data_IF_755878039971
#
_entry.id   IF_755878039971
#
_cell.length_a   1.000
_cell.length_b   1.000
_cell.length_c   1.000
_cell.angle_alpha   90.00
_cell.angle_beta   90.00
_cell.angle_gamma   90.00
#
_symmetry.space_group_name_H-M   'P 1'
#
loop_
_entity.id
_entity.type
_entity.pdbx_description
1 polymer ?
#
# COMPACT_ATOMS: atom_id res chain seq x y z
N UNK A 1 1.86 -115.27 75.71
CA UNK A 1 3.25 -115.04 75.51
C UNK A 1 4.28 -113.93 75.65
N UNK A 2 5.02 -114.03 76.46
CA UNK A 2 6.16 -115.02 77.69
C UNK A 2 6.72 -114.10 78.15
N UNK A 3 6.71 -114.17 79.76
CA UNK A 3 7.64 -114.56 80.63
C UNK A 3 8.90 -113.54 81.01
N UNK A 4 9.04 -113.05 81.76
CA UNK A 4 9.59 -114.17 82.90
C UNK A 4 9.89 -113.12 83.85
N UNK A 5 9.69 -114.04 84.92
CA UNK A 5 9.85 -113.63 86.67
C UNK A 5 11.47 -113.95 86.89
N UNK A 6 12.09 -112.94 87.47
CA UNK A 6 13.28 -113.42 88.56
C UNK A 6 13.15 -112.74 89.52
N UNK A 7 13.02 -113.47 90.55
CA UNK A 7 13.17 -113.05 91.65
C UNK A 7 14.71 -113.40 92.50
N UNK A 8 15.26 -112.56 93.21
CA UNK A 8 16.20 -113.28 94.15
C UNK A 8 16.74 -111.97 95.24
N UNK A 9 16.31 -112.50 96.50
CA UNK A 9 16.74 -111.76 97.86
C UNK A 9 18.33 -111.50 98.13
N UNK A 10 18.67 -110.29 98.72
CA UNK A 10 19.24 -110.73 100.11
C UNK A 10 19.68 -109.19 100.49
N UNK A 11 19.21 -108.52 101.38
CA UNK A 11 19.67 -108.27 102.33
C UNK A 11 21.17 -107.67 102.58
N UNK A 12 21.36 -105.95 102.87
CA UNK A 12 21.89 -105.46 104.12
C UNK A 12 21.94 -104.18 103.82
N UNK A 13 21.41 -103.45 105.19
CA UNK A 13 21.80 -102.51 105.66
C UNK A 13 21.55 -100.93 105.36
N UNK A 14 20.37 -100.40 105.33
CA UNK A 14 20.21 -99.25 106.22
C UNK A 14 21.70 -98.19 105.91
N UNK A 15 21.81 -97.51 105.23
CA UNK A 15 22.55 -95.83 105.74
C UNK A 15 21.59 -95.10 104.99
N UNK A 16 20.56 -94.51 105.31
CA UNK A 16 20.01 -92.94 104.71
C UNK A 16 20.61 -92.14 104.37
N UNK A 17 21.02 -92.09 102.90
CA UNK A 17 21.82 -90.97 102.27
C UNK A 17 20.92 -89.97 102.21
N UNK A 18 21.05 -88.88 103.75
CA UNK A 18 20.54 -87.76 104.00
C UNK A 18 20.51 -86.89 102.80
N UNK A 19 19.31 -86.82 101.94
CA UNK A 19 18.81 -86.39 101.18
C UNK A 19 18.73 -85.31 101.45
N UNK A 20 19.70 -83.83 101.08
CA UNK A 20 19.53 -83.26 101.50
C UNK A 20 18.53 -82.31 100.19
N UNK A 21 17.22 -81.95 101.23
CA UNK A 21 16.61 -81.61 100.23
C UNK A 21 16.37 -80.07 99.52
N UNK A 22 15.82 -79.74 98.45
CA UNK A 22 16.05 -78.67 97.42
C UNK A 22 15.43 -77.43 98.89
N UNK A 23 15.01 -77.79 100.02
CA UNK A 23 14.65 -77.06 100.64
C UNK A 23 15.94 -75.94 101.67
N UNK A 24 17.01 -76.59 101.70
CA UNK A 24 18.10 -75.82 102.27
C UNK A 24 18.87 -75.10 101.73
N UNK A 25 18.54 -75.54 100.12
CA UNK A 25 18.80 -74.30 99.43
C UNK A 25 18.36 -73.15 99.41
N UNK A 26 16.84 -73.23 99.24
CA UNK A 26 16.12 -72.20 99.40
C UNK A 26 16.54 -71.40 100.82
N UNK A 27 16.66 -71.73 101.78
CA UNK A 27 16.39 -71.33 103.35
C UNK A 27 18.02 -70.39 103.61
N UNK A 28 19.13 -70.79 102.67
CA UNK A 28 20.31 -70.15 102.32
C UNK A 28 19.72 -69.20 101.40
N UNK A 29 19.08 -69.31 100.32
CA UNK A 29 18.32 -68.05 99.43
C UNK A 29 17.69 -67.33 100.22
N UNK A 30 16.83 -67.68 101.28
CA UNK A 30 16.07 -66.60 102.11
C UNK A 30 16.52 -65.71 102.85
N UNK A 31 17.65 -65.67 102.78
CA UNK A 31 19.11 -64.85 103.28
C UNK A 31 19.07 -62.99 102.37
N UNK A 32 17.97 -63.24 101.56
CA UNK A 32 17.70 -61.80 101.05
C UNK A 32 16.48 -61.71 101.59
N UNK A 33 16.40 -60.51 102.16
CA UNK A 33 15.11 -60.01 102.44
C UNK A 33 14.16 -59.61 101.70
N UNK A 34 12.62 -60.16 101.83
CA UNK A 34 11.28 -60.51 101.03
C UNK A 34 11.26 -59.10 99.94
N UNK A 35 11.98 -58.06 99.55
CA UNK A 35 11.43 -57.30 98.35
C UNK A 35 13.05 -56.47 97.76
N UNK A 36 14.27 -57.39 97.62
CA UNK A 36 15.18 -56.71 96.60
C UNK A 36 15.42 -57.73 95.57
N UNK A 37 14.73 -56.53 94.65
CA UNK A 37 15.32 -57.46 93.13
C UNK A 37 16.76 -58.02 92.64
N UNK A 38 16.17 -58.97 92.04
CA UNK A 38 18.07 -59.40 91.62
C UNK A 38 18.69 -58.34 90.94
N UNK A 39 17.92 -57.24 90.40
CA UNK A 39 18.89 -56.51 89.86
C UNK A 39 19.35 -55.50 90.95
N UNK A 40 18.77 -55.40 92.09
CA UNK A 40 19.04 -54.49 92.96
C UNK A 40 20.67 -54.98 93.92
N UNK A 41 20.60 -56.70 93.82
CA UNK A 41 21.63 -57.53 94.58
C UNK A 41 22.51 -57.06 93.35
N UNK A 42 22.54 -57.06 92.05
CA UNK A 42 23.86 -56.77 91.10
C UNK A 42 24.60 -55.57 91.06
N UNK A 43 23.48 -54.68 91.36
CA UNK A 43 23.95 -52.74 91.30
C UNK A 43 24.91 -52.76 92.61
N UNK A 44 24.88 -53.72 93.66
CA UNK A 44 25.67 -53.73 94.71
C UNK A 44 25.84 -52.07 95.22
N UNK A 45 24.87 -51.30 95.06
CA UNK A 45 25.27 -49.97 95.62
C UNK A 45 25.35 -49.68 97.01
N UNK A 46 24.82 -50.53 97.65
CA UNK A 46 24.82 -50.58 99.20
C UNK A 46 25.50 -51.96 99.56
N UNK A 47 26.53 -52.52 99.56
CA UNK A 47 27.26 -53.80 99.81
C UNK A 47 26.41 -54.56 99.84
N UNK A 48 25.46 -54.77 99.05
CA UNK A 48 24.54 -55.80 99.60
C UNK A 48 25.22 -57.36 98.79
N UNK A 49 25.75 -57.45 97.91
CA UNK A 49 26.67 -58.94 97.53
C UNK A 49 27.71 -58.96 98.84
N UNK A 50 28.45 -58.40 99.72
CA UNK A 50 29.07 -58.76 100.46
C UNK A 50 28.47 -58.72 101.82
N UNK A 51 27.03 -57.86 101.95
CA UNK A 51 26.18 -58.68 102.66
C UNK A 51 26.17 -59.75 102.73
N UNK A 52 25.49 -60.24 101.93
CA UNK A 52 25.10 -62.01 101.26
C UNK A 52 26.29 -62.55 101.58
N UNK A 53 27.10 -62.58 101.07
CA UNK A 53 28.76 -63.24 101.33
C UNK A 53 29.09 -63.35 102.36
N UNK A 54 28.64 -62.28 103.49
CA UNK A 54 29.17 -62.44 105.31
C UNK A 54 28.12 -63.53 105.77
N UNK A 55 26.80 -63.07 105.13
CA UNK A 55 25.80 -63.93 105.85
C UNK A 55 26.13 -65.73 105.30
N UNK A 56 26.25 -65.45 104.44
CA UNK A 56 26.53 -66.76 103.80
C UNK A 56 28.14 -67.41 104.36
N UNK A 57 29.15 -66.45 104.49
CA UNK A 57 30.25 -67.01 105.42
C UNK A 57 29.86 -67.33 106.80
N UNK A 58 28.84 -66.81 107.92
CA UNK A 58 28.31 -66.94 109.35
C UNK A 58 27.77 -68.11 109.39
N UNK A 59 26.66 -68.49 108.21
CA UNK A 59 26.01 -69.89 108.79
C UNK A 59 27.15 -71.16 108.15
N UNK A 60 28.21 -70.87 107.78
CA UNK A 60 28.90 -71.79 107.11
C UNK A 60 30.25 -72.23 108.22
N UNK A 61 30.46 -70.83 108.92
CA UNK A 61 31.69 -70.86 109.82
C UNK A 61 31.31 -71.47 110.88
N UNK A 62 29.53 -71.31 111.66
CA UNK A 62 29.08 -72.18 112.45
C UNK A 62 29.29 -73.70 112.40
N UNK A 63 29.37 -74.51 111.61
CA UNK A 63 29.09 -75.75 111.36
C UNK A 63 30.49 -76.36 111.91
N UNK A 64 30.53 -77.04 112.56
CA UNK A 64 31.45 -78.28 113.37
C UNK A 64 31.52 -79.41 112.45
N UNK A 65 32.66 -79.90 112.00
CA UNK A 65 32.74 -81.01 111.49
C UNK A 65 33.60 -82.23 112.14
N UNK A 66 33.44 -83.02 112.56
CA UNK A 66 34.03 -84.30 113.08
C UNK A 66 34.77 -84.69 112.25
N UNK A 67 35.97 -84.49 112.24
CA UNK A 67 37.33 -84.68 110.83
C UNK A 67 37.62 -86.34 111.21
N UNK A 68 37.81 -86.99 112.31
CA UNK A 68 38.04 -88.00 112.77
C UNK A 68 37.31 -89.17 112.10
N UNK A 69 35.94 -88.77 111.77
CA UNK A 69 34.76 -89.39 111.68
C UNK A 69 34.69 -89.73 110.12
N UNK A 70 34.15 -91.11 109.10
CA UNK A 70 34.12 -91.12 108.10
C UNK A 70 32.52 -89.67 107.61
N UNK A 71 31.77 -90.02 108.49
CA UNK A 71 30.53 -88.76 108.23
C UNK A 71 30.64 -87.61 108.13
N UNK A 72 31.69 -87.25 109.36
CA UNK A 72 31.87 -86.00 109.44
C UNK A 72 32.69 -85.05 108.55
N UNK A 73 33.72 -86.14 107.79
CA UNK A 73 34.33 -85.61 106.17
C UNK A 73 33.49 -85.80 105.09
N UNK A 74 32.18 -86.53 105.38
CA UNK A 74 31.03 -86.85 104.00
C UNK A 74 30.54 -85.40 104.23
N UNK A 75 30.05 -84.48 105.40
CA UNK A 75 28.66 -83.37 105.68
C UNK A 75 30.10 -82.82 104.81
N UNK A 76 31.32 -82.33 105.45
CA UNK A 76 31.89 -81.16 105.11
C UNK A 76 32.06 -80.99 103.48
N UNK A 77 32.12 -82.51 102.96
CA UNK A 77 32.07 -82.30 101.08
C UNK A 77 30.78 -82.21 100.77
N UNK A 78 29.75 -82.40 101.56
CA UNK A 78 28.06 -82.14 101.02
C UNK A 78 27.83 -80.65 101.18
N UNK A 79 28.41 -79.57 102.05
CA UNK A 79 28.35 -78.41 102.82
C UNK A 79 29.32 -77.82 101.62
N UNK A 80 30.47 -78.20 101.19
CA UNK A 80 31.35 -77.38 100.00
C UNK A 80 30.73 -77.42 99.16
N UNK A 81 30.08 -78.73 98.65
CA UNK A 81 29.03 -78.91 97.29
C UNK A 81 27.92 -77.90 97.16
N UNK A 82 27.19 -77.58 98.23
CA UNK A 82 26.42 -76.40 98.69
C UNK A 82 26.63 -75.04 98.60
N UNK A 83 27.57 -74.68 98.83
CA UNK A 83 28.21 -73.45 98.45
C UNK A 83 28.54 -72.83 97.13
N UNK A 84 29.06 -74.74 96.44
CA UNK A 84 29.17 -74.44 94.93
C UNK A 84 27.88 -74.39 94.11
N UNK A 85 26.66 -74.56 94.52
CA UNK A 85 25.69 -75.07 93.81
C UNK A 85 24.81 -73.33 94.02
N UNK A 86 25.45 -72.71 95.54
CA UNK A 86 24.53 -71.60 95.85
C UNK A 86 25.34 -70.79 94.53
N UNK A 87 26.99 -70.62 94.39
CA UNK A 87 27.62 -70.10 93.43
C UNK A 87 27.01 -69.84 92.42
N UNK A 88 26.70 -70.81 91.96
CA UNK A 88 26.05 -71.54 90.54
C UNK A 88 24.36 -70.37 90.07
N UNK A 89 23.72 -70.67 91.09
CA UNK A 89 23.30 -70.28 90.63
C UNK A 89 22.51 -68.42 90.45
N UNK A 90 23.76 -67.88 91.76
CA UNK A 90 23.70 -66.37 91.42
C UNK A 90 24.16 -65.97 90.45
N UNK A 91 25.44 -67.19 89.51
CA UNK A 91 25.63 -66.39 88.16
C UNK A 91 24.85 -66.76 87.19
N UNK A 92 23.73 -67.81 87.48
CA UNK A 92 22.37 -67.78 86.46
C UNK A 92 21.51 -66.53 86.62
N UNK A 93 21.11 -66.05 87.62
CA UNK A 93 20.57 -65.20 88.14
C UNK A 93 21.04 -64.08 87.56
N UNK A 94 22.27 -63.46 87.85
CA UNK A 94 22.95 -62.37 86.86
C UNK A 94 23.22 -62.41 85.77
N UNK A 95 23.31 -63.85 84.99
CA UNK A 95 23.43 -63.75 83.36
C UNK A 95 21.65 -63.42 83.13
N UNK A 96 20.92 -64.13 83.46
CA UNK A 96 19.36 -63.61 82.98
C UNK A 96 18.65 -62.30 83.02
N UNK A 97 18.98 -61.71 83.93
CA UNK A 97 18.90 -60.04 84.64
C UNK A 97 19.81 -59.05 83.75
N UNK A 98 20.90 -59.86 83.62
CA UNK A 98 22.06 -58.67 82.43
C UNK A 98 21.26 -58.99 81.09
N UNK A 99 20.83 -60.09 80.61
CA UNK A 99 20.46 -60.45 79.25
C UNK A 99 18.86 -59.47 79.15
N UNK A 100 17.95 -59.36 80.61
CA UNK A 100 17.05 -58.68 80.03
C UNK A 100 16.95 -57.07 79.96
N UNK A 101 17.90 -56.52 80.77
CA UNK A 101 18.36 -55.19 80.62
C UNK A 101 18.67 -54.77 79.23
N UNK A 102 19.73 -55.73 78.75
CA UNK A 102 19.66 -55.13 77.15
C UNK A 102 19.10 -55.64 76.64
N UNK A 103 17.65 -56.06 76.77
CA UNK A 103 16.50 -56.26 75.71
C UNK A 103 15.89 -55.01 76.15
N UNK A 104 15.86 -54.26 77.20
CA UNK A 104 14.69 -53.05 77.36
C UNK A 104 15.19 -52.00 76.33
N UNK A 105 16.10 -52.08 76.06
CA UNK A 105 16.50 -50.80 74.86
C UNK A 105 15.40 -51.00 73.91
N UNK A 106 15.64 -51.97 73.26
CA UNK A 106 14.87 -53.01 72.15
C UNK A 106 13.30 -52.45 71.72
N UNK A 107 12.76 -53.05 73.29
CA UNK A 107 11.64 -53.01 73.71
C UNK A 107 11.12 -51.52 73.65
N UNK A 108 11.80 -50.90 74.60
CA UNK A 108 11.17 -49.34 74.29
C UNK A 108 11.89 -48.98 72.92
N UNK A 109 12.60 -48.90 72.26
CA UNK A 109 12.73 -48.59 70.75
C UNK A 109 11.27 -48.84 69.50
N UNK A 110 11.01 -50.68 70.00
CA UNK A 110 9.79 -50.49 68.99
C UNK A 110 8.46 -49.99 69.11
N UNK A 111 8.26 -50.21 70.99
CA UNK A 111 7.19 -49.24 71.27
C UNK A 111 7.19 -47.35 71.09
N UNK A 112 8.48 -47.22 71.16
CA UNK A 112 8.56 -45.35 70.67
C UNK A 112 7.73 -45.90 69.15
N UNK A 113 8.97 -46.32 68.08
CA UNK A 113 8.02 -46.62 67.10
C UNK A 113 6.66 -46.56 66.99
N UNK A 114 6.69 -47.55 67.10
CA UNK A 114 4.54 -47.76 67.13
C UNK A 114 3.64 -46.30 67.40
N UNK A 115 4.51 -45.46 68.61
CA UNK A 115 3.35 -44.58 69.26
C UNK A 115 3.49 -43.68 68.25
N UNK A 116 5.01 -43.43 67.59
CA UNK A 116 5.93 -42.17 66.02
C UNK A 116 4.35 -42.63 65.24
N UNK A 117 4.67 -44.14 64.48
CA UNK A 117 3.58 -44.18 63.45
C UNK A 117 1.90 -43.82 63.79
N UNK A 118 1.64 -44.31 65.03
CA UNK A 118 0.11 -44.15 65.31
C UNK A 118 -0.16 -43.12 65.60
N UNK A 119 0.72 -41.93 66.02
CA UNK A 119 0.30 -39.95 66.44
C UNK A 119 0.10 -39.97 64.75
N UNK A 120 1.31 -40.22 63.94
CA UNK A 120 1.33 -39.72 62.68
C UNK A 120 -0.26 -40.14 61.63
N UNK A 121 -0.43 -41.70 61.91
CA UNK A 121 -1.43 -41.84 60.89
C UNK A 121 -2.70 -41.21 61.49
N UNK A 122 -3.00 -41.17 63.07
CA UNK A 122 -4.02 -39.99 63.53
C UNK A 122 -4.27 -38.62 62.94
N UNK A 123 -2.97 -38.05 62.97
CA UNK A 123 -2.87 -36.77 62.86
C UNK A 123 -3.14 -36.51 61.24
N UNK A 124 -3.00 -37.60 60.18
CA UNK A 124 -3.53 -37.86 58.96
C UNK A 124 -4.48 -37.91 58.65
N UNK A 125 -5.66 -38.76 59.46
CA UNK A 125 -6.56 -39.09 59.70
C UNK A 125 -7.64 -37.60 60.05
N UNK A 126 -7.23 -37.05 61.07
CA UNK A 126 -7.66 -35.81 61.87
C UNK A 126 -7.43 -35.02 60.58
N UNK A 127 -6.78 -34.36 59.86
CA UNK A 127 -6.46 -33.02 58.78
C UNK A 127 -7.16 -33.94 57.14
N UNK A 128 -7.68 -35.13 57.07
CA UNK A 128 -8.46 -35.61 56.04
C UNK A 128 -9.32 -34.90 55.67
N UNK A 129 -10.17 -34.48 55.82
CA UNK A 129 -11.53 -33.59 56.11
C UNK A 129 -11.04 -32.64 55.54
N UNK A 130 -9.81 -31.99 56.44
CA UNK A 130 -9.62 -30.59 55.65
C UNK A 130 -9.12 -30.33 54.86
N UNK A 131 -7.97 -31.66 54.01
CA UNK A 131 -7.75 -31.63 52.53
C UNK A 131 -8.60 -31.98 51.65
N UNK A 132 -9.20 -32.83 52.39
CA UNK A 132 -10.35 -33.03 51.43
C UNK A 132 -11.33 -31.55 50.76
N UNK A 133 -11.87 -30.74 52.00
CA UNK A 133 -12.13 -29.30 51.03
C UNK A 133 -11.47 -28.62 50.92
N UNK A 134 -10.07 -28.53 50.99
CA UNK A 134 -9.33 -27.54 50.09
C UNK A 134 -9.14 -27.86 49.08
N UNK A 135 -9.11 -29.09 48.40
CA UNK A 135 -8.85 -29.74 47.43
C UNK A 135 -10.68 -29.34 46.56
N UNK A 136 -11.17 -29.47 47.00
CA UNK A 136 -12.34 -29.30 46.41
C UNK A 136 -12.61 -28.14 45.91
N UNK A 137 -12.24 -26.89 46.92
CA UNK A 137 -12.40 -25.47 47.23
C UNK A 137 -11.35 -25.05 45.91
N UNK A 138 -10.13 -25.93 46.02
CA UNK A 138 -9.17 -25.33 44.82
C UNK A 138 -9.77 -25.95 43.10
N UNK A 139 -10.59 -27.04 43.30
CA UNK A 139 -10.99 -27.59 42.46
C UNK A 139 -12.63 -26.62 41.63
N UNK A 140 -13.02 -25.88 42.62
CA UNK A 140 -14.30 -25.24 42.37
C UNK A 140 -13.55 -23.77 42.00
N UNK A 141 -12.39 -22.96 42.20
CA UNK A 141 -12.40 -21.87 41.56
C UNK A 141 -11.39 -22.05 40.34
N UNK A 142 -10.52 -23.22 40.29
CA UNK A 142 -10.18 -23.61 38.70
C UNK A 142 -11.17 -23.66 37.55
N UNK A 143 -12.67 -24.75 38.20
CA UNK A 143 -13.86 -24.34 36.97
C UNK A 143 -14.18 -23.04 36.83
N UNK A 144 -14.55 -22.09 38.09
CA UNK A 144 -14.55 -21.07 38.28
C UNK A 144 -13.56 -19.82 37.44
N UNK A 145 -12.54 -19.93 37.46
CA UNK A 145 -12.01 -19.29 36.39
C UNK A 145 -12.22 -20.06 35.22
N UNK A 146 -12.02 -21.43 35.00
CA UNK A 146 -12.54 -21.65 33.46
C UNK A 146 -13.50 -21.18 32.50
N UNK A 147 -14.73 -20.99 33.72
CA UNK A 147 -15.63 -20.27 33.09
C UNK A 147 -15.54 -19.11 32.82
N UNK A 148 -15.03 -18.58 33.64
CA UNK A 148 -14.72 -16.74 33.42
C UNK A 148 -13.87 -16.82 32.20
N UNK A 149 -12.90 -17.51 32.34
CA UNK A 149 -12.41 -17.38 30.74
C UNK A 149 -13.53 -17.93 29.36
N UNK A 150 -13.91 -18.64 29.59
CA UNK A 150 -14.60 -19.24 28.41
C UNK A 150 -15.93 -18.38 27.69
N UNK A 151 -16.56 -17.41 29.46
CA UNK A 151 -17.18 -16.59 29.21
C UNK A 151 -16.60 -15.36 28.28
N UNK A 152 -15.65 -14.91 28.48
CA UNK A 152 -15.01 -13.62 27.90
C UNK A 152 -14.35 -14.09 26.61
N UNK A 153 -14.09 -15.23 26.37
CA UNK A 153 -13.51 -15.97 25.27
C UNK A 153 -14.98 -16.13 24.08
N UNK A 154 -16.53 -16.04 24.83
CA UNK A 154 -17.22 -16.15 24.25
C UNK A 154 -18.04 -14.57 23.67
N UNK A 155 -17.33 -13.66 24.18
CA UNK A 155 -18.08 -12.02 23.97
C UNK A 155 -16.75 -11.52 23.42
N UNK A 156 -15.76 -12.40 23.01
CA UNK A 156 -14.65 -11.79 22.20
C UNK A 156 -15.17 -12.60 20.97
N UNK A 157 -15.69 -13.28 20.61
CA UNK A 157 -15.93 -13.88 19.54
C UNK A 157 -17.43 -13.28 18.93
N UNK A 158 -18.37 -13.42 20.01
CA UNK A 158 -19.61 -12.37 19.53
C UNK A 158 -19.05 -11.09 19.13
N UNK A 159 -17.90 -10.56 19.34
CA UNK A 159 -17.96 -9.04 19.09
C UNK A 159 -16.98 -9.14 17.28
N UNK A 160 -15.89 -9.93 17.68
CA UNK A 160 -15.44 -10.10 16.58
C UNK A 160 -15.96 -10.70 15.24
N UNK A 161 -16.98 -11.37 15.58
CA UNK A 161 -18.27 -11.76 14.64
C UNK A 161 -19.06 -10.48 14.04
N UNK A 162 -19.25 -9.77 14.54
CA UNK A 162 -20.45 -8.81 14.89
C UNK A 162 -19.23 -7.50 13.83
N UNK A 163 -18.27 -7.52 13.88
CA UNK A 163 -17.34 -6.05 13.32
C UNK A 163 -16.94 -7.28 11.89
N UNK A 164 -16.58 -8.42 12.23
CA UNK A 164 -16.59 -8.68 10.55
C UNK A 164 -17.66 -8.83 9.49
N UNK A 165 -18.77 -9.17 10.12
CA UNK A 165 -20.49 -8.60 9.37
C UNK A 165 -20.21 -7.28 8.79
N UNK A 166 -19.57 -6.45 10.13
CA UNK A 166 -19.74 -4.72 9.46
C UNK A 166 -18.26 -4.83 8.51
N UNK A 167 -17.70 -4.92 8.58
CA UNK A 167 -16.47 -5.10 7.92
C UNK A 167 -16.77 -5.44 6.06
N UNK A 168 -17.59 -6.98 6.40
CA UNK A 168 -18.22 -7.19 4.91
C UNK A 168 -19.09 -5.97 4.26
N UNK A 169 -20.00 -5.33 4.79
CA UNK A 169 -21.11 -4.47 4.61
C UNK A 169 -20.05 -3.43 4.13
N UNK A 170 -19.34 -3.26 4.69
CA UNK A 170 -18.63 -1.60 3.91
C UNK A 170 -17.57 -2.02 2.63
N UNK A 171 -16.81 -3.42 2.97
CA UNK A 171 -16.82 -4.03 1.76
C UNK A 171 -17.45 -4.17 0.37
N UNK A 172 -18.44 -4.18 0.34
CA UNK A 172 -19.55 -4.54 -0.35
C UNK A 172 -20.15 -3.35 -0.79
N UNK A 173 -20.31 -2.34 0.21
CA UNK A 173 -20.29 -0.87 -0.24
C UNK A 173 -19.44 -0.24 -1.29
N UNK A 174 -18.08 -0.21 -0.88
CA UNK A 174 -17.18 0.44 -1.45
C UNK A 174 -17.26 0.20 -2.87
N UNK A 175 -17.64 -1.47 -2.82
CA UNK A 175 -17.64 -2.20 -4.19
C UNK A 175 -18.56 -2.09 -5.15
N UNK A 176 -19.65 -1.53 -4.64
CA UNK A 176 -20.99 -0.78 -5.18
C UNK A 176 -20.34 0.76 -5.47
N UNK A 177 -19.76 1.69 -4.63
CA UNK A 177 -19.59 2.95 -5.05
C UNK A 177 -18.36 3.00 -5.94
N UNK A 178 -17.61 2.26 -5.94
CA UNK A 178 -16.43 2.05 -7.06
C UNK A 178 -16.72 1.35 -8.51
N UNK A 179 -18.63 0.54 -8.60
CA UNK A 179 -18.83 0.41 -9.60
C UNK A 179 -19.54 1.61 -10.65
N UNK A 180 -20.35 2.36 -9.33
CA UNK A 180 -20.82 3.40 -9.92
C UNK A 180 -20.16 4.59 -10.36
N UNK A 181 -18.93 4.70 -9.41
CA UNK A 181 -17.74 5.79 -10.38
C UNK A 181 -17.35 5.33 -11.41
N UNK A 182 -17.28 4.35 -11.83
CA UNK A 182 -16.85 3.46 -12.58
C UNK A 182 -17.64 3.62 -13.96
N UNK A 183 -18.81 3.84 -14.06
CA UNK A 183 -20.03 3.53 -14.72
C UNK A 183 -20.50 5.37 -15.30
N UNK A 184 -19.93 6.42 -13.92
CA UNK A 184 -20.53 8.11 -14.37
C UNK A 184 -19.28 7.82 -15.40
N UNK A 185 -17.89 7.60 -14.62
CA UNK A 185 -16.74 7.91 -15.64
C UNK A 185 -16.61 8.08 -17.15
N UNK A 186 -17.22 6.21 -17.47
CA UNK A 186 -17.83 5.92 -18.69
C UNK A 186 -18.95 6.30 -18.79
N UNK A 187 -19.94 6.93 -18.69
CA UNK A 187 -20.55 7.63 -19.56
C UNK A 187 -20.23 9.20 -19.39
N UNK A 188 -19.20 9.82 -18.51
CA UNK A 188 -18.67 11.13 -18.95
C UNK A 188 -17.44 11.30 -19.78
N UNK A 189 -16.50 10.02 -19.96
CA UNK A 189 -15.87 9.93 -21.30
C UNK A 189 -16.82 9.82 -22.68
N UNK A 190 -18.18 9.22 -22.79
CA UNK A 190 -18.89 8.76 -23.72
C UNK A 190 -19.62 10.34 -24.02
N UNK A 191 -20.16 11.10 -23.02
CA UNK A 191 -20.68 12.34 -23.70
C UNK A 191 -19.39 13.40 -23.82
N UNK A 192 -18.12 13.25 -23.25
CA UNK A 192 -17.30 14.31 -23.55
C UNK A 192 -16.76 13.84 -25.85
N UNK A 193 -17.03 12.46 -25.92
CA UNK A 193 -16.64 12.31 -27.19
C UNK A 193 -17.79 12.71 -27.62
N UNK A 194 -19.26 12.45 -27.52
CA UNK A 194 -20.39 12.86 -28.09
C UNK A 194 -19.99 14.29 -28.43
N UNK A 195 -20.03 15.19 -27.26
CA UNK A 195 -19.68 16.69 -27.73
C UNK A 195 -18.32 16.87 -28.55
N UNK A 196 -16.90 16.19 -27.94
CA UNK A 196 -16.20 17.00 -29.25
C UNK A 196 -16.39 16.16 -30.99
N UNK A 197 -16.96 14.99 -31.10
CA UNK A 197 -17.72 15.02 -32.23
C UNK A 197 -18.70 15.39 -33.11
N UNK A 198 -19.31 16.27 -32.18
CA UNK A 198 -20.31 17.01 -32.51
C UNK A 198 -19.74 18.62 -32.69
N UNK A 199 -18.82 18.95 -32.07
CA UNK A 199 -17.88 19.99 -32.09
C UNK A 199 -16.91 20.19 -33.56
N UNK A 200 -16.54 18.80 -33.62
CA UNK A 200 -15.82 18.78 -34.39
C UNK A 200 -16.97 19.13 -36.26
N UNK A 201 -17.94 18.18 -36.16
CA UNK A 201 -19.21 18.32 -37.06
C UNK A 201 -19.28 19.89 -37.41
N UNK A 202 -19.42 20.47 -35.82
CA UNK A 202 -20.14 21.82 -36.38
C UNK A 202 -18.82 22.32 -36.96
N UNK A 203 -17.62 22.57 -36.71
CA UNK A 203 -16.59 23.35 -36.83
C UNK A 203 -16.36 22.91 -38.69
N UNK A 204 -16.67 21.96 -38.76
CA UNK A 204 -16.54 21.10 -40.31
C UNK A 204 -17.59 21.63 -41.16
N UNK A 205 -19.10 22.09 -40.75
CA UNK A 205 -19.96 22.49 -41.20
C UNK A 205 -20.00 23.67 -41.56
N UNK A 206 -19.34 24.48 -40.60
CA UNK A 206 -19.14 26.15 -40.45
C UNK A 206 -17.94 26.55 -41.95
N UNK A 207 -17.23 25.59 -41.63
CA UNK A 207 -16.02 25.55 -42.83
C UNK A 207 -16.37 25.35 -43.83
N UNK A 208 -17.27 24.25 -44.26
CA UNK A 208 -17.97 24.28 -45.38
C UNK A 208 -18.64 25.32 -45.83
N UNK A 209 -19.40 25.77 -45.23
CA UNK A 209 -20.21 27.13 -45.44
C UNK A 209 -19.57 28.60 -45.53
N UNK A 210 -18.29 28.57 -45.21
CA UNK A 210 -17.43 29.54 -45.51
C UNK A 210 -16.37 29.71 -46.58
N UNK A 211 -16.30 28.36 -46.62
CA UNK A 211 -15.59 27.92 -48.43
C UNK A 211 -17.02 28.72 -49.65
N UNK A 212 -18.12 27.71 -49.02
CA UNK A 212 -18.78 28.59 -50.03
C UNK A 212 -19.59 29.72 -50.37
N UNK A 213 -19.51 30.23 -49.13
CA UNK A 213 -19.54 32.03 -48.95
C UNK A 213 -18.30 32.53 -50.12
N UNK A 214 -16.67 32.02 -49.78
CA UNK A 214 -16.09 32.63 -50.26
C UNK A 214 -16.13 32.30 -51.80
N UNK A 215 -16.31 30.74 -52.47
CA UNK A 215 -17.01 31.04 -53.63
C UNK A 215 -17.73 31.29 -54.37
N UNK A 216 -18.30 32.11 -53.27
CA UNK A 216 -19.71 33.01 -53.87
C UNK A 216 -19.27 34.30 -54.32
N UNK A 217 -18.18 34.32 -53.19
CA UNK A 217 -17.73 36.04 -53.65
C UNK A 217 -16.82 36.31 -54.08
N UNK A 218 -15.98 35.16 -54.53
CA UNK A 218 -14.92 34.85 -55.79
C UNK A 218 -15.83 34.94 -56.99
N UNK A 219 -16.65 34.20 -57.13
CA UNK A 219 -17.46 34.39 -58.44
C UNK A 219 -18.19 35.55 -58.88
N UNK A 220 -18.80 36.36 -57.72
CA UNK A 220 -19.16 37.51 -57.93
C UNK A 220 -18.10 38.83 -57.90
N UNK A 221 -16.92 38.60 -57.66
CA UNK A 221 -15.59 39.26 -58.18
C UNK A 221 -15.49 39.05 -59.52
N UNK A 222 -15.18 37.69 -59.87
CA UNK A 222 -15.16 37.71 -60.98
C UNK A 222 -16.09 37.94 -62.25
N UNK A 223 -17.19 38.02 -61.81
CA UNK A 223 -18.27 38.17 -62.22
C UNK A 223 -18.39 39.90 -62.65
N UNK A 224 -18.02 40.84 -61.48
CA UNK A 224 -17.92 41.90 -61.59
C UNK A 224 -16.79 42.52 -62.54
N UNK A 225 -15.32 41.54 -62.19
CA UNK A 225 -14.41 41.62 -63.21
C UNK A 225 -14.65 41.69 -64.44
N UNK A 226 -15.73 40.53 -64.68
CA UNK A 226 -15.44 40.37 -66.01
C UNK A 226 -16.49 41.40 -66.79
N UNK A 227 -17.96 42.06 -66.08
CA UNK A 227 -18.55 43.49 -66.43
C UNK A 227 -17.41 45.09 -66.63
N UNK A 228 -17.09 44.72 -65.55
CA UNK A 228 -16.17 45.75 -65.62
C UNK A 228 -15.24 45.95 -67.03
N UNK A 229 -14.51 44.90 -67.24
CA UNK A 229 -13.43 44.39 -68.76
C UNK A 229 -14.67 44.88 -69.39
N UNK A 230 -15.57 44.30 -69.63
CA UNK A 230 -16.54 44.89 -70.95
C UNK A 230 -17.15 46.03 -70.94
N UNK A 231 -17.52 46.55 -70.00
CA UNK A 231 -17.29 48.25 -69.89
C UNK A 231 -16.30 48.79 -70.28
N UNK A 232 -15.10 48.28 -69.36
CA UNK A 232 -14.00 48.99 -70.11
C UNK A 232 -13.72 48.76 -71.80
N UNK A 233 -13.74 47.90 -72.38
CA UNK A 233 -13.72 47.41 -73.77
C UNK A 233 -14.91 47.93 -74.76
N UNK A 234 -15.91 48.32 -74.05
CA UNK A 234 -17.31 49.18 -74.64
C UNK A 234 -16.97 50.71 -75.00
N UNK A 235 -16.53 50.83 -73.47
CA UNK A 235 -15.76 52.63 -73.29
C UNK A 235 -14.41 52.75 -74.26
N UNK A 236 -13.20 51.49 -74.38
CA UNK A 236 -12.40 51.98 -75.18
C UNK A 236 -12.92 51.84 -76.92
N UNK A 237 -13.77 50.95 -76.92
CA UNK A 237 -14.31 51.52 -78.49
C UNK A 237 -14.88 52.48 -78.79
N UNK A 238 -15.68 52.79 -77.69
CA UNK A 238 -16.63 54.10 -77.79
C UNK A 238 -16.22 55.45 -78.13
N UNK A 239 -14.76 55.62 -77.23
CA UNK A 239 -13.42 56.14 -77.37
C UNK A 239 -12.83 56.43 -79.07
N UNK A 240 -12.35 55.10 -79.07
CA UNK A 240 -11.55 55.06 -80.48
C UNK A 240 -12.60 55.39 -81.79
N UNK A 241 -13.88 55.16 -81.32
CA UNK A 241 -15.07 55.51 -82.51
C UNK A 241 -15.14 56.99 -82.43
N UNK A 242 -15.09 57.80 -81.41
CA UNK A 242 -15.58 59.49 -81.06
C UNK A 242 -13.98 59.71 -81.74
N UNK A 243 -12.43 59.15 -81.58
CA UNK A 243 -11.57 59.76 -82.30
C UNK A 243 -11.65 59.37 -83.86
N UNK A 244 -12.24 58.40 -84.41
CA UNK A 244 -12.30 58.26 -85.87
C UNK A 244 -13.22 59.10 -86.16
N UNK A 245 -14.27 59.55 -85.66
CA UNK A 245 -15.60 60.23 -85.73
C UNK A 245 -14.77 62.17 -85.90
N UNK A 246 -14.21 62.44 -85.20
CA UNK A 246 -13.39 63.37 -84.65
C UNK A 246 -12.37 63.57 -85.95
N UNK A 247 -11.59 62.42 -86.12
CA UNK A 247 -10.54 62.82 -87.54
C UNK A 247 -11.26 63.12 -88.69
N UNK A 248 -12.33 62.27 -88.90
CA UNK A 248 -12.99 62.78 -90.37
C UNK A 248 -13.60 63.87 -90.15
N UNK A 249 -14.29 64.53 -88.92
CA UNK A 249 -15.23 65.66 -88.83
C UNK A 249 -13.79 66.88 -89.39
N UNK A 250 -12.72 66.69 -88.75
CA UNK A 250 -11.20 67.36 -89.00
C UNK A 250 -10.94 67.44 -90.13
N UNK A 251 -11.13 66.03 -91.03
CA UNK A 251 -11.08 65.85 -92.44
C UNK A 251 -11.42 66.56 -93.12
N UNK A 252 -12.72 66.47 -93.00
CA UNK A 252 -14.06 67.39 -93.96
C UNK A 252 -14.09 69.22 -93.75
N UNK A 253 -13.49 69.10 -92.34
CA UNK A 253 -13.31 70.79 -92.09
C UNK A 253 -12.05 71.39 -92.94
N UNK A 254 -10.88 70.61 -92.67
CA UNK A 254 -9.48 70.72 -93.69
C UNK A 254 -10.18 71.02 -95.00
N UNK A 255 -10.99 69.95 -95.58
CA UNK A 255 -11.37 69.88 -97.22
C UNK A 255 -11.97 71.02 -97.35
N UNK A 256 -13.28 71.72 -96.58
CA UNK A 256 -14.19 72.78 -96.72
C UNK A 256 -12.90 73.97 -96.78
N UNK A 257 -12.14 74.07 -95.88
CA UNK A 257 -11.25 75.03 -95.68
C UNK A 257 -10.34 75.25 -97.11
N UNK A 258 -9.62 74.38 -97.49
CA UNK A 258 -9.08 74.11 -98.99
C UNK A 258 -9.73 74.28 -99.96
N UNK A 259 -11.70 73.78 -99.86
CA UNK A 259 -12.15 74.28 -101.45
C UNK A 259 -12.54 76.12 -101.12
N UNK A 260 -12.68 76.50 -99.82
CA UNK A 260 -12.83 78.01 -99.57
C UNK A 260 -12.27 78.92 -100.05
N UNK A 261 -10.73 78.35 -99.75
CA UNK A 261 -9.30 79.13 -100.62
C UNK A 261 -8.51 78.91 -101.17
N UNK A 262 -9.27 77.93 -102.18
CA UNK A 262 -9.37 77.57 -103.35
C UNK A 262 -10.45 78.55 -104.32
N UNK A 263 -11.72 78.98 -104.16
CA UNK A 263 -12.45 80.24 -104.07
C UNK A 263 -11.91 81.40 -104.47
N UNK A 264 -11.64 81.63 -103.44
CA UNK A 264 -10.97 83.06 -102.87
C UNK A 264 -9.39 83.12 -103.92
N UNK A 265 -9.02 82.55 -104.27
CA UNK A 265 -7.67 82.70 -105.39
C UNK A 265 -8.38 83.13 -106.67
N UNK A 266 -9.55 81.99 -106.81
CA UNK A 266 -9.89 81.87 -108.47
C UNK A 266 -10.72 83.22 -108.68
N UNK A 267 -11.29 83.82 -107.66
CA UNK A 267 -11.87 85.44 -107.33
C UNK A 267 -10.74 86.47 -107.34
N UNK A 268 -10.06 86.42 -107.00
CA UNK A 268 -8.85 87.34 -107.13
C UNK A 268 -8.52 87.30 -108.29
N UNK A 269 -7.89 86.17 -108.96
CA UNK A 269 -7.54 86.05 -110.51
C UNK A 269 -8.76 86.81 -111.48
N UNK A 270 -9.52 86.49 -111.32
CA UNK A 270 -10.83 87.37 -112.00
C UNK A 270 -10.62 88.65 -112.33
N UNK A 271 -10.93 89.54 -110.77
CA UNK A 271 -10.52 91.11 -111.36
C UNK A 271 -9.56 91.41 -111.89
N UNK A 272 -7.93 90.62 -111.40
CA UNK A 272 -6.90 91.26 -111.94
C UNK A 272 -7.24 91.22 -113.33
N UNK A 273 -7.62 89.95 -114.41
CA UNK A 273 -7.62 90.16 -115.35
C UNK A 273 -8.74 90.87 -116.38
N UNK A 274 -9.33 91.58 -115.48
CA UNK A 274 -10.24 92.52 -116.28
C UNK A 274 -9.61 93.96 -116.05
N UNK A 275 -9.39 94.26 -114.86
CA UNK A 275 -9.23 95.74 -114.98
C UNK A 275 -7.46 96.10 -116.17
N UNK A 276 -6.78 95.15 -116.50
CA UNK A 276 -5.60 95.12 -117.29
C UNK A 276 -5.86 95.63 -118.80
N UNK A 277 -7.38 95.30 -119.35
CA UNK A 277 -8.20 95.04 -120.58
C UNK A 277 -8.82 96.27 -120.72
N UNK A 278 -9.09 96.98 -119.90
CA UNK A 278 -9.63 98.75 -120.10
C UNK A 278 -8.76 99.78 -120.50
N UNK A 279 -7.45 99.38 -119.82
CA UNK A 279 -6.55 100.90 -119.64
C UNK A 279 -5.94 101.08 -121.35
N UNK A 280 -6.29 99.71 -122.22
CA UNK A 280 -5.05 99.61 -123.45
C UNK A 280 -6.23 99.81 -124.43
N UNK A 281 -7.58 99.99 -124.77
CA UNK A 281 -8.10 100.21 -125.54
C UNK A 281 -8.69 102.23 -125.67
N UNK A 282 -8.72 102.69 -124.24
CA UNK A 282 -8.38 104.25 -124.28
C UNK A 282 -6.97 104.97 -124.69
N UNK A 283 -6.11 104.29 -124.66
CA UNK A 283 -5.06 105.11 -125.17
C UNK A 283 -4.68 104.77 -126.35
N UNK A 284 -4.89 103.93 -127.54
CA UNK A 284 -5.23 104.07 -129.19
C UNK A 284 -6.34 104.73 -129.79
N UNK A 285 -7.31 104.90 -128.75
CA UNK A 285 -8.00 105.84 -129.56
C UNK A 285 -7.92 107.31 -129.37
N UNK A 286 -7.01 108.02 -128.31
CA UNK A 286 -6.77 109.34 -128.26
C UNK A 286 -5.56 109.63 -129.07
N UNK A 287 -4.28 108.84 -129.58
CA UNK A 287 -3.40 108.98 -130.55
C UNK A 287 -4.12 109.07 -131.77
N UNK A 288 -4.71 107.97 -132.22
CA UNK A 288 -5.67 108.15 -133.24
C UNK A 288 -6.55 109.81 -133.67
N UNK A 289 -6.67 109.66 -132.98
CA UNK A 289 -8.15 111.45 -133.08
C UNK A 289 -6.95 112.87 -133.74
N UNK A 290 -5.60 112.69 -132.63
CA UNK A 290 -4.83 113.52 -132.72
C UNK A 290 -4.51 113.57 -133.75
N UNK A 291 -3.88 112.72 -134.63
CA UNK A 291 -2.92 112.19 -135.80
C UNK A 291 -4.26 113.05 -136.72
N UNK A 292 -5.62 112.48 -136.98
CA UNK A 292 -6.70 113.10 -137.53
C UNK A 292 -6.32 114.33 -137.77
N UNK A 293 -6.24 115.37 -136.27
CA UNK A 293 -6.60 116.72 -136.75
C UNK A 293 -5.03 117.60 -137.06
N UNK A 294 -4.00 116.85 -136.21
CA UNK A 294 -2.60 117.34 -137.35
C UNK A 294 -2.51 117.09 -138.80
N UNK A 295 -3.75 116.32 -139.48
CA UNK A 295 -3.64 116.03 -141.03
C UNK A 295 -4.76 117.08 -141.49
N UNK A 296 -5.80 117.76 -140.94
CA UNK A 296 -6.65 118.98 -141.18
C UNK A 296 -5.97 120.03 -140.77
N UNK A 297 -5.08 120.36 -140.35
CA UNK A 297 -4.10 121.79 -140.44
C UNK A 297 -3.32 121.98 -141.49
N UNK A 298 -3.05 120.80 -142.39
CA UNK A 298 -2.43 120.49 -143.14
C UNK A 298 -2.81 121.10 -144.76
N UNK A 299 -4.12 121.96 -144.61
CA UNK A 299 -4.99 121.77 -145.36
C UNK A 299 -5.70 120.71 -146.43
N UNK A 300 -5.64 119.62 -145.57
CA UNK A 300 -6.44 118.12 -146.02
C UNK A 300 -8.10 118.18 -145.60
N UNK A 301 -8.66 117.91 -146.65
CA UNK A 301 -10.47 118.06 -146.08
C UNK A 301 -10.02 116.78 -145.06
N UNK A 302 -11.12 116.76 -144.20
CA UNK A 302 -11.32 115.50 -143.21
C UNK A 302 -11.60 114.57 -143.39
N UNK A 303 -12.15 113.92 -144.78
CA UNK A 303 -12.32 112.65 -145.58
C UNK A 303 -11.12 112.21 -145.69
N UNK A 304 -10.66 112.80 -146.62
CA UNK A 304 -9.22 112.42 -147.34
C UNK A 304 -7.90 111.98 -146.16
N UNK A 305 -8.10 113.00 -144.76
CA UNK A 305 -7.45 112.64 -143.64
C UNK A 305 -7.59 111.72 -142.61
N UNK A 306 -8.89 110.82 -142.64
CA UNK A 306 -9.54 109.95 -142.30
C UNK A 306 -8.80 108.64 -142.90
N UNK A 307 -8.80 108.80 -144.49
CA UNK A 307 -8.53 107.44 -145.25
C UNK A 307 -7.31 107.79 -145.10
N UNK A 308 -6.57 108.34 -145.55
CA UNK A 308 -4.47 108.58 -145.29
C UNK A 308 -4.64 107.68 -144.04
N UNK A 309 -4.97 108.60 -142.57
CA UNK A 309 -4.60 107.54 -140.96
C UNK A 309 -5.25 105.95 -141.27
N UNK A 310 -6.30 105.84 -141.85
CA UNK A 310 -7.06 104.43 -142.06
C UNK A 310 -5.77 103.71 -143.14
N UNK A 311 -5.64 104.17 -144.12
CA UNK A 311 -4.10 103.81 -144.72
C UNK A 311 -3.30 103.29 -144.04
N UNK A 312 -2.77 104.23 -143.57
CA UNK A 312 -1.37 104.13 -142.51
C UNK A 312 -1.64 102.85 -141.19
N UNK A 313 -2.78 102.89 -140.34
CA UNK A 313 -3.18 102.54 -139.65
C UNK A 313 -3.60 100.57 -139.94
N UNK A 314 -3.94 100.57 -141.40
CA UNK A 314 -3.89 99.22 -142.10
C UNK A 314 -2.36 98.89 -142.21
N UNK A 315 -1.70 100.00 -142.61
CA UNK A 315 0.02 99.10 -143.00
C UNK A 315 -0.53 99.69 -144.60
N UNK A 316 -1.00 99.85 -145.12
CA UNK A 316 -1.02 100.33 -146.40
C UNK A 316 -0.49 101.37 -147.52
N UNK A 317 -0.12 102.38 -146.44
CA UNK A 317 1.11 103.15 -147.15
C UNK A 317 2.88 102.28 -146.44
N UNK A 318 3.49 102.66 -147.25
CA UNK A 318 4.95 102.21 -147.11
C UNK A 318 5.78 103.12 -146.31
N UNK A 319 6.62 102.53 -145.81
CA UNK A 319 7.09 103.45 -144.56
C UNK A 319 6.94 104.46 -143.52
N UNK A 320 5.46 104.82 -143.64
CA UNK A 320 4.79 105.34 -142.09
C UNK A 320 3.86 104.25 -141.23
N UNK A 321 4.29 104.56 -140.02
CA UNK A 321 3.40 103.97 -138.76
C UNK A 321 3.25 105.07 -137.68
N UNK A 322 1.77 104.64 -137.19
CA UNK A 322 1.08 105.11 -136.13
C UNK A 322 1.93 104.90 -134.54
N UNK A 323 2.14 105.39 -133.98
CA UNK A 323 2.81 104.73 -132.54
C UNK A 323 1.93 105.21 -131.34
N UNK A 324 1.95 104.40 -130.90
CA UNK A 324 0.90 104.27 -129.67
C UNK A 324 1.18 104.54 -128.44
#
# INVERSE_FOLDING_TARGET
>A
MTTETIETNATVSNLETVEINEVDIVQALTVLPEQKTALDVFKNENNEAEIILSRVKDHFSSLVFDMNTAKGRAECRAQAALIRKIKAKMEEIGKAEAAELKLLPKKVDTTRNFFKDKFEELAIAVRAPLTAYEAEEERKKAEEKAKKEAEELKKEIERCHEEALQMNELFDLKREQERVKAEQDKKAAEEKLQREAEDKARAEAKYQADLKIQEAENDKLRAQQKAAETERKTQEAIDEANKKAQAEIARLKKEQEDAENARLAKEKAEKEAEDARKANEDHRRTINRAAVVSLEDQGLDYDTAVKILKAIVKGEVAHVTVNY
#
